data_IF_891975248934
#
_entry.id   IF_891975248934
#
_cell.length_a   1.000
_cell.length_b   1.000
_cell.length_c   1.000
_cell.angle_alpha   90.00
_cell.angle_beta   90.00
_cell.angle_gamma   90.00
#
_symmetry.space_group_name_H-M   'P 1'
#
loop_
_entity.id
_entity.type
_entity.pdbx_description
1 polymer ?
#
# COMPACT_ATOMS: atom_id res chain seq x y z
N UNK A 1 -2.95 -42.27 -24.18
CA UNK A 1 -1.38 -41.73 -24.46
C UNK A 1 -2.05 -40.34 -25.15
N UNK A 2 -1.13 -39.55 -24.84
CA UNK A 2 -1.56 -37.72 -24.35
C UNK A 2 -1.42 -37.68 -26.18
N UNK A 3 -2.18 -36.72 -26.77
CA UNK A 3 -1.96 -36.58 -28.07
C UNK A 3 -0.78 -35.43 -28.46
N UNK A 4 -0.06 -36.28 -29.09
CA UNK A 4 1.33 -35.29 -29.48
C UNK A 4 0.79 -33.84 -30.02
N UNK A 5 -0.49 -33.41 -30.60
CA UNK A 5 -1.58 -32.10 -30.94
C UNK A 5 -1.47 -31.40 -29.68
N UNK A 6 -1.98 -32.16 -28.81
CA UNK A 6 -2.30 -31.38 -27.44
C UNK A 6 -0.95 -30.99 -26.90
N UNK A 7 -0.41 -31.60 -26.90
CA UNK A 7 1.16 -31.49 -25.99
C UNK A 7 1.76 -30.06 -27.23
N UNK A 8 1.67 -30.18 -28.54
CA UNK A 8 1.79 -29.19 -28.54
C UNK A 8 1.15 -27.31 -28.61
N UNK A 9 0.01 -28.36 -28.95
CA UNK A 9 -0.71 -26.68 -28.44
C UNK A 9 -0.71 -26.11 -27.35
N UNK A 10 -0.60 -27.46 -26.13
CA UNK A 10 0.13 -26.09 -24.59
C UNK A 10 1.74 -25.64 -24.67
N UNK A 11 2.28 -26.07 -25.34
CA UNK A 11 3.59 -25.61 -25.71
C UNK A 11 3.57 -23.81 -26.32
N UNK A 12 2.88 -24.29 -27.46
CA UNK A 12 2.74 -22.95 -27.85
C UNK A 12 1.65 -22.05 -26.63
N UNK A 13 0.64 -22.37 -26.13
CA UNK A 13 0.16 -21.81 -25.21
C UNK A 13 1.32 -20.95 -24.23
N UNK A 14 1.88 -21.92 -22.99
CA UNK A 14 3.49 -21.44 -22.87
C UNK A 14 4.09 -20.61 -23.21
N UNK A 15 4.43 -20.83 -24.38
CA UNK A 15 5.57 -19.59 -25.12
C UNK A 15 4.71 -17.81 -25.56
N UNK A 16 3.20 -18.22 -25.65
CA UNK A 16 2.60 -17.10 -25.45
C UNK A 16 2.71 -16.68 -24.31
N UNK A 17 2.10 -17.20 -22.67
CA UNK A 17 2.56 -16.50 -21.42
C UNK A 17 3.37 -16.79 -21.42
N UNK A 18 4.69 -17.11 -21.52
CA UNK A 18 6.42 -16.31 -21.49
C UNK A 18 6.87 -14.93 -22.00
N UNK A 19 6.00 -14.64 -23.16
CA UNK A 19 6.38 -13.13 -23.63
C UNK A 19 5.20 -12.76 -23.05
N UNK A 20 4.20 -12.41 -22.56
CA UNK A 20 3.22 -11.94 -21.68
C UNK A 20 3.96 -11.50 -20.17
N UNK A 21 4.48 -12.50 -19.42
CA UNK A 21 5.20 -12.48 -18.59
C UNK A 21 6.43 -11.45 -18.45
N UNK A 22 6.94 -11.48 -19.40
CA UNK A 22 8.46 -11.14 -19.56
C UNK A 22 8.23 -9.74 -20.53
N UNK A 23 6.72 -9.06 -20.94
CA UNK A 23 6.94 -7.95 -21.16
C UNK A 23 5.81 -7.42 -20.21
N UNK A 24 5.08 -7.93 -19.42
CA UNK A 24 4.80 -7.20 -17.84
C UNK A 24 5.76 -6.97 -16.93
N UNK A 25 6.88 -7.94 -17.06
CA UNK A 25 7.94 -7.76 -15.95
C UNK A 25 9.09 -6.59 -16.63
N UNK A 26 8.87 -5.94 -17.59
CA UNK A 26 9.52 -4.51 -18.21
C UNK A 26 8.60 -3.58 -17.95
N UNK A 27 7.04 -3.64 -18.27
CA UNK A 27 6.70 -2.71 -17.93
C UNK A 27 6.41 -2.51 -16.53
N UNK A 28 6.45 -3.03 -15.98
CA UNK A 28 6.66 -3.26 -14.11
C UNK A 28 8.39 -2.73 -13.45
N UNK A 29 9.01 -2.69 -14.18
CA UNK A 29 10.35 -2.41 -13.46
C UNK A 29 10.52 -0.75 -14.42
N UNK A 30 9.93 -0.68 -15.36
CA UNK A 30 9.56 0.81 -15.83
C UNK A 30 9.13 1.79 -15.27
N UNK A 31 7.50 1.49 -14.67
CA UNK A 31 6.79 2.14 -13.60
C UNK A 31 7.19 2.03 -12.28
N UNK A 32 8.52 0.91 -11.55
CA UNK A 32 8.83 1.50 -10.83
C UNK A 32 9.80 2.09 -10.79
N UNK A 33 10.40 2.45 -11.10
CA UNK A 33 11.15 3.81 -11.39
C UNK A 33 10.88 4.61 -11.65
N UNK A 34 10.01 5.09 -11.74
CA UNK A 34 8.94 6.50 -11.98
C UNK A 34 8.64 6.58 -10.40
N UNK A 35 8.16 5.39 -10.26
CA UNK A 35 7.67 5.96 -8.90
C UNK A 35 8.72 5.61 -7.32
N UNK A 36 10.16 5.03 -8.05
CA UNK A 36 11.10 6.03 -6.80
C UNK A 36 11.33 7.10 -7.28
N UNK A 37 11.27 7.47 -8.78
CA UNK A 37 11.63 8.89 -8.78
C UNK A 37 10.59 9.80 -7.83
N UNK A 38 9.15 9.82 -7.83
CA UNK A 38 8.10 10.40 -7.69
C UNK A 38 8.41 10.39 -5.78
N UNK A 39 9.05 8.95 -5.44
CA UNK A 39 8.75 9.03 -3.75
C UNK A 39 10.10 9.61 -2.92
N UNK A 40 11.50 9.70 -3.99
CA UNK A 40 12.55 10.75 -3.83
C UNK A 40 12.39 11.99 -3.90
N UNK A 41 11.50 12.32 -4.34
CA UNK A 41 11.40 13.38 -5.08
C UNK A 41 10.35 14.62 -3.75
N UNK A 42 9.82 13.24 -3.37
CA UNK A 42 8.77 14.17 -1.92
C UNK A 42 9.18 14.16 -0.37
N UNK A 43 10.28 13.64 -0.62
CA UNK A 43 11.32 13.29 0.90
C UNK A 43 11.66 14.50 1.31
N UNK A 44 12.16 15.59 0.23
CA UNK A 44 12.78 17.03 0.87
C UNK A 44 11.72 17.62 1.74
N UNK A 45 10.21 17.48 0.93
CA UNK A 45 9.03 18.26 1.45
C UNK A 45 8.83 18.08 2.65
N UNK A 46 8.88 16.75 3.00
CA UNK A 46 8.82 16.11 4.18
C UNK A 46 9.45 16.34 5.35
N UNK A 47 10.77 16.03 5.16
CA UNK A 47 11.54 16.34 6.09
C UNK A 47 11.52 18.07 6.41
N UNK A 48 11.46 18.70 5.38
CA UNK A 48 11.63 20.25 5.65
C UNK A 48 10.46 20.25 6.63
N UNK A 49 9.38 19.87 6.59
CA UNK A 49 7.89 20.26 7.05
C UNK A 49 8.12 19.43 8.73
N UNK A 50 9.13 18.60 8.50
CA UNK A 50 9.14 17.72 9.87
C UNK A 50 10.13 19.06 10.87
N UNK A 51 11.11 19.46 10.41
CA UNK A 51 12.04 19.81 11.13
C UNK A 51 11.26 21.77 11.31
N UNK A 52 10.59 22.24 10.70
CA UNK A 52 9.77 23.58 11.16
C UNK A 52 8.91 23.09 12.33
N UNK A 53 8.08 21.70 12.19
CA UNK A 53 6.98 21.26 13.12
C UNK A 53 8.02 21.32 14.36
N UNK A 54 9.22 20.58 14.41
CA UNK A 54 9.65 20.08 15.93
C UNK A 54 10.18 21.51 15.80
N UNK A 55 10.98 22.96 15.22
CA UNK A 55 11.18 24.11 15.72
C UNK A 55 10.10 24.52 16.35
N UNK A 56 8.77 24.46 15.83
CA UNK A 56 7.58 25.05 16.21
C UNK A 56 7.18 24.26 17.58
N UNK A 57 7.31 23.15 17.93
CA UNK A 57 6.91 22.88 19.09
C UNK A 57 7.41 23.02 20.70
N UNK A 58 9.11 23.32 19.86
CA UNK A 58 9.88 23.86 20.96
C UNK A 58 9.89 25.04 21.23
N UNK A 59 8.42 26.05 20.54
CA UNK A 59 8.72 27.00 20.73
C UNK A 59 6.88 27.72 21.08
N UNK A 60 6.69 27.07 20.59
CA UNK A 60 4.75 26.92 20.83
C UNK A 60 4.51 26.62 22.63
N UNK A 61 3.49 26.72 22.67
CA UNK A 61 3.37 26.80 24.38
C UNK A 61 2.29 25.20 24.06
N UNK A 62 2.57 24.12 23.68
CA UNK A 62 1.94 22.75 22.98
C UNK A 62 1.58 22.30 24.00
N UNK A 63 2.13 22.08 25.23
CA UNK A 63 1.62 21.47 26.47
C UNK A 63 1.31 22.67 27.68
N UNK A 64 0.44 22.20 28.64
CA UNK A 64 -0.31 22.98 29.88
C UNK A 64 0.76 23.03 30.38
N UNK A 65 1.57 23.83 31.15
CA UNK A 65 2.90 23.73 32.19
C UNK A 65 2.29 23.01 33.62
N UNK A 66 0.93 23.44 33.82
CA UNK A 66 0.38 22.72 34.90
C UNK A 66 -0.17 21.27 34.53
N UNK A 67 -1.18 20.67 33.84
CA UNK A 67 -1.36 19.36 33.80
C UNK A 67 -0.76 18.86 32.88
N UNK A 68 0.65 19.20 32.05
CA UNK A 68 0.78 18.54 31.26
C UNK A 68 0.41 17.73 29.29
N UNK A 69 -1.19 18.34 29.76
CA UNK A 69 -1.87 18.13 28.67
C UNK A 69 -1.74 18.69 27.53
N UNK A 70 -1.69 18.18 26.36
CA UNK A 70 -1.29 18.88 25.03
C UNK A 70 -2.46 19.57 24.58
N UNK A 71 -2.38 20.91 23.98
CA UNK A 71 -3.41 22.04 23.96
C UNK A 71 -4.00 21.54 22.48
N UNK A 72 -2.83 20.71 21.41
CA UNK A 72 -4.03 20.38 20.43
C UNK A 72 -4.39 19.21 20.24
N UNK A 73 -5.63 19.50 20.21
CA UNK A 73 -6.46 18.30 19.97
C UNK A 73 -5.58 16.71 19.37
N UNK A 74 -5.10 17.15 18.00
CA UNK A 74 -4.39 16.14 16.80
C UNK A 74 -3.40 15.38 18.05
N UNK A 75 -2.99 15.94 19.35
CA UNK A 75 -1.76 15.35 20.10
C UNK A 75 -2.12 14.66 21.31
N UNK A 76 -3.22 14.41 21.49
CA UNK A 76 -4.10 14.37 23.14
C UNK A 76 -4.25 13.19 22.46
N UNK A 77 -3.43 12.20 23.68
CA UNK A 77 -3.84 10.55 23.79
C UNK A 77 -5.31 10.55 24.38
N UNK A 78 -5.92 9.22 23.85
CA UNK A 78 -7.28 9.04 24.54
C UNK A 78 -7.35 7.45 24.86
N UNK A 79 -7.59 7.12 25.30
CA UNK A 79 -8.13 5.20 25.26
C UNK A 79 -8.41 4.75 24.00
N UNK A 80 -7.93 4.18 23.65
CA UNK A 80 -8.66 3.40 22.09
C UNK A 80 -9.39 2.33 22.26
N UNK A 81 -11.02 3.42 22.26
CA UNK A 81 -12.38 2.88 21.73
C UNK A 81 -12.33 2.62 20.23
N UNK A 82 -12.36 4.03 19.50
CA UNK A 82 -12.58 3.72 18.12
C UNK A 82 -11.41 3.97 17.31
N UNK A 83 -11.06 2.83 16.37
CA UNK A 83 -9.98 3.12 15.46
C UNK A 83 -10.42 2.88 14.18
N UNK A 84 -9.30 3.84 13.60
CA UNK A 84 -9.77 4.12 12.55
C UNK A 84 -8.13 3.24 11.89
N UNK A 85 -8.46 2.20 11.08
CA UNK A 85 -7.63 1.34 9.95
C UNK A 85 -7.79 1.67 8.99
N UNK A 86 -6.59 2.52 8.11
CA UNK A 86 -6.38 2.80 7.01
C UNK A 86 -5.10 1.77 5.80
N UNK A 87 -6.30 0.90 5.13
CA UNK A 87 -5.41 -0.22 4.41
C UNK A 87 -5.22 0.04 2.85
N UNK A 88 -3.96 -0.15 2.69
CA UNK A 88 -3.31 0.41 1.27
C UNK A 88 -3.09 -0.90 0.59
N UNK A 89 -3.63 -1.19 -0.29
CA UNK A 89 -3.71 -2.39 -1.65
C UNK A 89 -3.73 -1.89 -2.73
N UNK A 90 -3.23 -2.77 -3.60
CA UNK A 90 -2.98 -2.77 -5.15
C UNK A 90 -4.51 -2.63 -6.09
N UNK A 91 -4.54 -2.26 -6.89
CA UNK A 91 -6.11 -2.23 -8.22
C UNK A 91 -5.93 -3.32 -8.25
N UNK A 92 -4.73 -4.16 -9.07
CA UNK A 92 -4.29 -5.29 -9.95
C UNK A 92 -4.08 -6.19 -9.51
N UNK A 93 -3.89 -7.38 -9.96
CA UNK A 93 -3.27 -8.69 -9.31
C UNK A 93 -1.52 -9.03 -9.86
N UNK A 94 -1.07 -9.97 -9.86
CA UNK A 94 0.16 -10.23 -10.45
C UNK A 94 1.05 -9.94 -9.81
N UNK A 95 1.06 -9.28 -8.42
CA UNK A 95 1.82 -8.75 -7.61
C UNK A 95 2.62 -9.29 -6.81
N UNK A 96 2.39 -10.68 -6.85
CA UNK A 96 2.83 -12.11 -6.11
C UNK A 96 2.21 -11.84 -5.11
N UNK A 97 2.85 -12.35 -3.54
CA UNK A 97 1.70 -12.04 -2.10
C UNK A 97 1.82 -10.74 -1.58
N UNK A 98 2.03 -9.84 -2.54
CA UNK A 98 2.23 -8.02 -2.14
C UNK A 98 0.52 -8.42 -1.45
N UNK A 99 -0.39 -8.13 -2.14
CA UNK A 99 -2.06 -7.93 -1.39
C UNK A 99 -1.89 -8.96 -0.28
N UNK A 100 -1.99 -10.03 -0.69
CA UNK A 100 -2.43 -10.90 0.48
C UNK A 100 -1.08 -10.60 2.02
N UNK A 101 -0.24 -10.51 1.75
CA UNK A 101 0.37 -10.05 3.45
C UNK A 101 -0.25 -8.85 4.08
N UNK A 102 -0.28 -8.21 2.92
CA UNK A 102 -1.28 -6.76 3.43
C UNK A 102 -2.60 -7.11 4.18
N UNK A 103 -3.16 -7.97 3.51
CA UNK A 103 -4.45 -8.39 4.09
C UNK A 103 -4.40 -9.54 5.44
N UNK A 104 -3.65 -10.32 5.38
CA UNK A 104 -3.04 -11.39 6.53
C UNK A 104 -2.59 -10.10 7.62
N UNK A 105 -1.99 -9.05 7.55
CA UNK A 105 -1.58 -8.05 8.60
C UNK A 105 -2.86 -7.35 9.19
N UNK A 106 -3.62 -7.32 8.22
CA UNK A 106 -4.89 -6.27 8.12
C UNK A 106 -5.54 -7.20 9.46
N UNK A 107 -5.57 -8.27 9.53
CA UNK A 107 -6.49 -9.38 9.97
C UNK A 107 -5.78 -9.35 11.30
N UNK A 108 -4.62 -9.22 11.24
CA UNK A 108 -3.74 -10.09 12.10
C UNK A 108 -4.03 -8.81 13.65
N UNK A 109 -3.68 -7.44 13.11
CA UNK A 109 -4.14 -6.04 13.50
C UNK A 109 -5.29 -6.23 14.23
N UNK A 110 -6.50 -6.65 13.56
CA UNK A 110 -8.34 -6.44 13.76
C UNK A 110 -7.96 -7.46 14.99
N UNK A 111 -7.50 -8.66 15.24
CA UNK A 111 -7.73 -9.18 16.02
C UNK A 111 -6.73 -9.34 17.32
N UNK A 112 -5.80 -8.43 16.94
CA UNK A 112 -4.66 -7.97 18.10
C UNK A 112 -5.90 -6.78 18.99
N UNK A 113 -6.41 -6.16 18.47
CA UNK A 113 -7.92 -5.38 19.38
C UNK A 113 -9.13 -5.83 19.10
N UNK A 114 -9.20 -6.51 20.06
CA UNK A 114 -10.95 -7.24 19.94
C UNK A 114 -11.50 -6.84 20.91
N UNK A 115 -11.70 -5.38 22.00
CA UNK A 115 -12.27 -4.91 22.68
C UNK A 115 -12.85 -3.57 22.09
N UNK A 116 -11.60 -3.18 20.73
CA UNK A 116 -11.37 -1.81 20.47
C UNK A 116 -13.10 -2.06 18.89
N UNK A 117 -13.49 -0.97 18.43
CA UNK A 117 -14.51 -0.78 17.39
C UNK A 117 -13.28 -0.22 16.57
N UNK A 118 -13.18 -0.96 15.32
CA UNK A 118 -12.96 -0.71 14.23
C UNK A 118 -13.42 -0.15 12.69
N UNK A 119 -12.88 1.18 12.12
CA UNK A 119 -12.87 1.41 11.27
C UNK A 119 -12.50 1.32 9.76
N UNK A 120 -12.77 0.86 9.15
CA UNK A 120 -11.80 0.70 7.79
C UNK A 120 -11.70 1.25 6.36
N UNK A 121 -10.91 2.49 6.03
CA UNK A 121 -10.60 2.72 5.10
C UNK A 121 -10.05 1.81 4.20
N UNK A 122 -10.38 1.30 2.90
CA UNK A 122 -9.76 0.69 1.78
C UNK A 122 -9.47 1.26 0.97
N UNK A 123 -7.67 1.68 0.38
CA UNK A 123 -7.42 2.02 -0.84
C UNK A 123 -6.58 1.21 -1.53
N UNK A 124 -7.49 0.60 -2.92
CA UNK A 124 -7.34 -0.21 -3.71
C UNK A 124 -8.60 -1.19 -3.76
N UNK A 125 -8.44 -1.43 -4.98
CA UNK A 125 -9.78 -2.77 -5.31
C UNK A 125 -9.47 -4.27 -4.28
N UNK A 126 -8.33 -4.68 -4.63
CA UNK A 126 -8.18 -5.84 -3.69
C UNK A 126 -8.39 -5.99 -1.75
N UNK A 127 -8.08 -4.89 -1.40
CA UNK A 127 -8.48 -4.31 -0.12
C UNK A 127 -10.02 -4.55 0.54
N UNK A 128 -11.01 -3.47 -0.65
CA UNK A 128 -11.96 -3.33 -0.54
C UNK A 128 -12.92 -4.65 -1.06
N UNK A 129 -12.76 -5.47 -1.87
CA UNK A 129 -13.50 -7.07 -2.26
C UNK A 129 -13.28 -8.27 -1.06
N UNK A 130 -11.82 -7.92 -0.61
CA UNK A 130 -11.78 -9.09 0.72
C UNK A 130 -12.29 -8.61 1.68
N UNK A 131 -12.47 -6.93 2.17
CA UNK A 131 -13.42 -6.47 3.63
C UNK A 131 -14.52 -6.75 3.13
N UNK A 132 -15.03 -6.51 1.75
CA UNK A 132 -16.34 -6.17 1.91
C UNK A 132 -17.20 -7.81 2.34
N UNK A 133 -16.73 -9.05 1.59
CA UNK A 133 -16.92 -10.27 2.26
C UNK A 133 -17.13 -10.59 3.62
N UNK A 134 -16.04 -9.82 4.63
CA UNK A 134 -16.29 -10.35 6.19
C UNK A 134 -16.39 -8.68 6.91
N UNK A 135 -16.76 -7.70 6.24
CA UNK A 135 -17.45 -6.72 7.04
C UNK A 135 -18.41 -5.71 6.62
N UNK A 136 -19.17 -5.68 7.64
CA UNK A 136 -20.48 -4.83 7.04
C UNK A 136 -19.54 -3.34 6.40
N UNK A 137 -20.52 -2.82 5.31
CA UNK A 137 -20.23 -1.19 5.29
C UNK A 137 -20.95 -0.21 6.05
N UNK A 138 -20.35 0.85 6.89
CA UNK A 138 -21.20 1.51 7.34
C UNK A 138 -22.21 2.17 6.63
N UNK A 139 -23.46 3.04 7.43
CA UNK A 139 -24.47 3.29 6.85
C UNK A 139 -23.87 4.79 6.37
N UNK A 140 -24.19 5.44 4.88
CA UNK A 140 -23.54 6.86 4.54
C UNK A 140 -24.37 7.74 5.59
N UNK A 141 -23.37 8.44 5.86
CA UNK A 141 -23.72 10.42 6.55
C UNK A 141 -24.48 10.81 5.10
N UNK A 142 -25.61 10.81 5.10
CA UNK A 142 -26.11 11.95 4.15
C UNK A 142 -25.61 13.00 4.57
N UNK A 143 -23.99 13.57 3.79
CA UNK A 143 -23.95 15.14 3.32
C UNK A 143 -24.89 16.01 3.09
N UNK A 144 -25.31 16.25 4.13
CA UNK A 144 -26.47 18.03 3.60
C UNK A 144 -25.91 18.99 2.64
N UNK A 145 -25.03 18.59 1.89
CA UNK A 145 -24.18 19.67 1.39
C UNK A 145 -24.66 19.41 -0.34
N UNK A 146 -26.10 18.67 -0.22
CA UNK A 146 -26.69 18.56 -2.06
C UNK A 146 -28.45 18.75 -1.90
N UNK A 147 -28.71 19.85 -0.96
CA UNK A 147 -29.81 20.35 -0.94
C UNK A 147 -29.68 21.92 -1.63
N UNK A 148 -29.48 21.56 -3.02
CA UNK A 148 -29.79 23.16 -3.55
C UNK A 148 -31.08 23.04 -3.46
N UNK A 149 -31.93 24.02 -3.16
CA UNK A 149 -32.81 25.02 -3.67
C UNK A 149 -34.06 24.55 -3.38
N UNK A 150 -35.16 25.29 -3.01
CA UNK A 150 -36.36 26.01 -2.47
C UNK A 150 -37.17 25.25 -1.20
N UNK A 151 -36.84 26.42 -0.53
CA UNK A 151 -38.30 26.31 0.61
C UNK A 151 -37.82 26.66 2.03
N UNK A 152 -38.48 27.42 2.63
CA UNK A 152 -38.74 28.09 3.42
C UNK A 152 -37.89 27.44 5.32
N UNK A 153 -37.00 28.29 5.93
CA UNK A 153 -36.26 28.26 7.02
C UNK A 153 -37.70 28.17 7.90
N UNK A 154 -37.95 27.32 9.08
CA UNK A 154 -38.46 26.83 10.31
C UNK A 154 -37.56 26.82 10.84
N UNK A 155 -37.22 27.58 11.91
CA UNK A 155 -36.21 27.60 13.08
C UNK A 155 -36.89 26.69 14.06
N UNK A 156 -36.57 25.55 14.54
CA UNK A 156 -36.90 24.78 15.76
C UNK A 156 -35.40 23.27 15.62
N UNK A 157 -35.33 23.61 16.98
CA UNK A 157 -34.77 22.46 17.34
C UNK A 157 -33.53 21.98 17.43
N UNK A 158 -33.01 21.90 18.77
CA UNK A 158 -31.62 20.96 19.45
C UNK A 158 -31.96 19.81 18.58
N UNK A 159 -31.48 19.51 17.42
CA UNK A 159 -30.92 17.97 16.81
C UNK A 159 -29.63 17.58 17.60
N UNK A 160 -29.49 17.41 18.36
CA UNK A 160 -28.74 16.33 18.98
C UNK A 160 -28.13 15.17 17.90
N UNK A 161 -27.05 15.59 17.52
CA UNK A 161 -26.22 14.48 16.39
C UNK A 161 -26.27 13.39 16.62
N UNK A 162 -27.08 12.86 16.24
CA UNK A 162 -27.07 11.17 16.59
C UNK A 162 -25.70 10.57 15.96
N UNK A 163 -24.92 10.45 16.07
CA UNK A 163 -24.16 9.71 15.91
C UNK A 163 -24.73 8.47 15.33
N UNK A 164 -24.53 8.28 13.86
CA UNK A 164 -25.09 6.84 13.48
C UNK A 164 -24.74 5.17 13.63
N UNK A 165 -25.56 4.90 14.58
CA UNK A 165 -25.93 3.65 15.01
C UNK A 165 -24.80 2.84 13.86
N UNK A 166 -23.67 1.82 14.92
CA UNK A 166 -22.57 1.25 13.76
C UNK A 166 -23.25 -0.03 13.57
N UNK A 167 -22.86 -0.74 12.27
CA UNK A 167 -23.21 -1.69 11.81
C UNK A 167 -22.62 -2.88 12.28
N UNK A 168 -21.90 -2.70 12.77
CA UNK A 168 -20.76 -3.86 13.31
C UNK A 168 -19.49 -2.91 14.57
N UNK A 169 -19.09 -4.05 15.31
CA UNK A 169 -17.75 -3.57 16.00
C UNK A 169 -16.56 -3.15 14.60
N UNK A 170 -16.68 -4.41 13.86
CA UNK A 170 -15.63 -3.89 12.32
C UNK A 170 -16.42 -3.54 11.29
N UNK A 171 -16.25 -2.52 10.55
CA UNK A 171 -17.31 -1.71 9.45
C UNK A 171 -15.90 -1.12 8.76
N UNK A 172 -16.72 -0.68 6.92
CA UNK A 172 -15.64 -0.05 6.00
C UNK A 172 -16.67 1.10 6.23
N UNK A 173 -15.85 2.40 6.39
CA UNK A 173 -16.27 3.20 6.20
C UNK A 173 -15.94 4.48 5.06
N UNK A 174 -14.99 3.75 4.45
CA UNK A 174 -14.65 4.25 3.20
C UNK A 174 -14.03 3.59 2.09
N UNK A 175 -14.14 3.76 0.85
CA UNK A 175 -13.55 3.18 -0.38
C UNK A 175 -13.24 3.74 -1.75
N UNK A 176 -11.54 3.66 -1.77
CA UNK A 176 -11.53 4.43 -2.66
C UNK A 176 -10.27 3.52 -3.94
N UNK A 177 -10.90 3.86 -4.99
CA UNK A 177 -10.35 2.53 -5.93
C UNK A 177 -9.83 3.72 -6.93
N UNK A 178 -8.80 2.71 -7.70
CA UNK A 178 -8.10 3.89 -8.52
C UNK A 178 -7.21 4.59 -8.50
N UNK A 179 -6.96 5.17 -7.32
CA UNK A 179 -5.75 6.01 -6.70
C UNK A 179 -4.64 5.81 -7.12
N UNK A 180 -4.21 4.29 -6.39
CA UNK A 180 -2.68 3.96 -6.65
C UNK A 180 -2.58 3.97 -7.93
N UNK A 181 -3.25 3.93 -9.46
CA UNK A 181 -3.01 4.50 -10.70
C UNK A 181 -2.19 5.68 -10.87
N UNK A 182 -2.13 6.91 -10.04
CA UNK A 182 -2.21 8.47 -10.37
C UNK A 182 -2.25 8.27 -8.98
N UNK A 183 -1.06 8.44 -7.90
CA UNK A 183 -0.91 9.38 -6.54
C UNK A 183 -0.85 10.90 -6.62
N UNK A 184 -2.00 11.22 -6.36
CA UNK A 184 -2.11 12.77 -6.37
C UNK A 184 -2.28 13.34 -4.52
N UNK A 185 -1.56 14.30 -4.46
CA UNK A 185 -1.06 15.50 -3.03
C UNK A 185 -2.86 15.48 -2.57
N UNK A 186 -3.74 15.74 -3.68
CA UNK A 186 -4.84 16.19 -3.31
C UNK A 186 -5.89 15.42 -3.02
N UNK A 187 -5.73 14.04 -3.07
CA UNK A 187 -6.64 13.27 -2.40
C UNK A 187 -5.91 12.84 -0.75
N UNK A 188 -4.48 12.55 -1.01
CA UNK A 188 -4.36 12.74 0.33
C UNK A 188 -4.29 13.73 1.14
N UNK A 189 -4.16 14.46 1.16
CA UNK A 189 -5.13 15.84 1.29
C UNK A 189 -6.50 15.95 1.74
N UNK A 190 -7.34 15.76 0.91
CA UNK A 190 -8.93 15.55 1.48
C UNK A 190 -9.15 14.51 2.44
N UNK A 191 -8.27 13.10 2.49
CA UNK A 191 -8.67 11.99 3.03
C UNK A 191 -8.14 12.66 4.73
N UNK A 192 -6.57 13.28 4.56
CA UNK A 192 -6.61 13.63 5.54
C UNK A 192 -7.05 15.01 6.54
N UNK A 193 -7.58 15.63 5.59
CA UNK A 193 -9.19 17.00 6.58
C UNK A 193 -10.37 16.14 7.01
N UNK A 194 -10.65 14.94 6.68
CA UNK A 194 -11.95 13.96 6.90
C UNK A 194 -11.25 13.38 8.11
N UNK A 195 -9.74 12.69 7.84
CA UNK A 195 -9.45 12.38 9.11
C UNK A 195 -9.65 13.17 10.75
N UNK A 196 -8.67 14.02 10.33
CA UNK A 196 -8.42 15.34 11.35
C UNK A 196 -9.86 15.67 11.75
N UNK A 197 -10.85 16.27 10.70
CA UNK A 197 -12.83 16.26 11.60
C UNK A 197 -12.85 15.09 12.36
N UNK A 198 -12.83 14.26 12.47
CA UNK A 198 -13.19 13.04 12.67
C UNK A 198 -12.53 12.90 14.16
N UNK A 199 -11.08 13.04 14.26
CA UNK A 199 -10.66 12.76 15.22
C UNK A 199 -10.78 13.85 16.40
N UNK A 200 -11.45 15.20 16.01
CA UNK A 200 -11.22 16.59 16.68
C UNK A 200 -12.80 16.43 17.41
N UNK A 201 -13.70 15.52 16.72
CA UNK A 201 -15.00 15.45 16.87
C UNK A 201 -15.02 14.24 18.28
N UNK A 202 -13.64 13.49 18.06
CA UNK A 202 -13.91 12.10 19.23
C UNK A 202 -14.48 11.15 19.02
N UNK A 203 -14.78 10.86 17.56
CA UNK A 203 -15.56 10.15 16.84
C UNK A 203 -14.46 8.87 16.76
N UNK A 204 -12.97 9.07 16.46
CA UNK A 204 -12.16 7.80 16.67
C UNK A 204 -10.74 8.45 17.46
N UNK A 205 -10.41 7.54 18.08
CA UNK A 205 -9.21 7.84 19.01
C UNK A 205 -8.52 7.57 18.58
N UNK A 206 -8.00 6.90 17.64
CA UNK A 206 -6.53 6.40 16.52
C UNK A 206 -6.57 6.00 15.47
N UNK A 207 -5.49 6.34 14.73
CA UNK A 207 -5.44 6.23 13.46
C UNK A 207 -4.42 5.42 13.19
N UNK A 208 -4.47 4.48 12.37
CA UNK A 208 -3.32 3.51 11.84
C UNK A 208 -3.29 3.15 10.21
N UNK A 209 -2.04 3.54 9.29
CA UNK A 209 -1.92 3.29 8.06
C UNK A 209 -1.37 1.79 7.94
N UNK A 210 -1.91 0.49 7.30
CA UNK A 210 -1.08 -0.53 6.74
C UNK A 210 -0.28 -0.29 5.52
N UNK A 211 0.61 -0.15 5.42
CA UNK A 211 1.05 -0.54 3.60
C UNK A 211 2.49 -0.80 3.38
N UNK A 212 2.78 -1.04 2.38
CA UNK A 212 4.46 -1.52 2.35
C UNK A 212 5.44 -0.54 2.26
N UNK A 213 6.42 -0.39 3.32
CA UNK A 213 7.11 0.85 3.24
C UNK A 213 8.39 0.61 2.29
N UNK A 214 9.09 1.21 1.40
CA UNK A 214 9.87 0.96 0.25
C UNK A 214 10.85 1.68 0.49
N UNK A 215 11.97 1.27 0.72
CA UNK A 215 13.82 1.76 0.75
C UNK A 215 14.13 1.54 -0.89
N UNK A 216 14.14 0.28 -1.02
CA UNK A 216 14.85 -0.84 -2.09
C UNK A 216 14.31 -1.90 -2.55
N UNK A 217 14.66 -1.92 -3.96
CA UNK A 217 13.95 -3.66 -4.63
C UNK A 217 13.94 -4.51 -3.58
N UNK A 218 15.50 -4.18 -2.69
CA UNK A 218 15.53 -5.39 -1.59
C UNK A 218 14.63 -5.24 -0.30
N UNK A 219 15.03 -3.78 0.15
CA UNK A 219 14.78 -3.29 1.40
C UNK A 219 13.42 -2.52 1.56
N UNK A 220 12.15 -3.91 1.11
CA UNK A 220 10.47 -3.09 1.23
C UNK A 220 10.34 -4.07 2.86
N UNK A 221 9.18 -3.42 3.55
CA UNK A 221 8.72 -4.25 4.88
C UNK A 221 7.54 -3.68 4.87
N UNK A 222 6.70 -4.72 5.15
CA UNK A 222 5.06 -4.64 5.68
C UNK A 222 5.35 -3.21 6.98
N UNK A 223 4.46 -2.92 7.19
CA UNK A 223 4.79 -1.63 8.78
C UNK A 223 3.02 -1.27 9.00
N UNK A 224 2.39 -1.26 10.02
CA UNK A 224 1.69 -0.86 10.36
C UNK A 224 2.29 0.65 11.22
N UNK A 225 1.63 2.06 10.65
CA UNK A 225 2.33 2.82 11.03
C UNK A 225 0.90 3.50 11.86
N UNK A 226 1.02 4.45 13.07
CA UNK A 226 0.21 5.12 13.55
C UNK A 226 0.52 6.65 13.80
N UNK A 227 -0.53 6.95 12.82
CA UNK A 227 -0.69 8.38 12.30
C UNK A 227 -1.65 9.53 13.48
N UNK A 228 -2.44 9.03 14.34
CA UNK A 228 -3.17 10.00 15.10
C UNK A 228 -3.09 8.88 16.44
N UNK A 229 -2.73 9.47 17.50
CA UNK A 229 -2.50 11.19 18.23
C UNK A 229 -0.80 11.03 17.97
N UNK A 230 -0.06 12.21 17.10
CA UNK A 230 0.79 12.01 17.08
C UNK A 230 1.62 12.29 18.59
N UNK A 231 2.62 11.37 18.68
CA UNK A 231 3.67 11.52 19.88
C UNK A 231 4.90 12.06 19.46
N UNK A 232 5.32 11.84 18.64
CA UNK A 232 6.50 12.45 18.24
C UNK A 232 6.70 13.09 17.12
N UNK A 233 6.96 14.20 16.95
CA UNK A 233 7.31 14.38 16.00
C UNK A 233 8.23 14.66 14.82
N UNK A 234 8.03 13.56 13.87
CA UNK A 234 9.39 13.86 12.70
C UNK A 234 9.36 11.79 13.29
N UNK A 235 9.69 11.29 13.71
CA UNK A 235 8.99 9.48 14.51
C UNK A 235 8.23 9.01 14.13
N UNK A 236 8.77 8.31 13.21
CA UNK A 236 7.24 6.83 13.17
C UNK A 236 7.14 5.78 13.86
N UNK A 237 5.82 5.93 14.40
CA UNK A 237 5.53 5.40 15.34
C UNK A 237 4.65 4.18 14.73
N UNK A 238 5.89 3.14 14.38
CA UNK A 238 5.60 1.55 14.14
C UNK A 238 5.48 0.83 15.18
N UNK A 239 4.04 0.14 15.17
CA UNK A 239 3.19 -0.61 16.06
C UNK A 239 3.21 -2.06 15.25
N UNK A 240 3.58 -2.42 14.21
CA UNK A 240 3.59 -4.20 13.22
C UNK A 240 4.51 -3.69 12.59
N UNK A 241 5.76 -4.52 12.53
CA UNK A 241 6.08 -4.69 11.01
C UNK A 241 6.79 -6.22 10.93
N UNK A 242 6.65 -6.60 9.44
CA UNK A 242 7.02 -7.80 8.73
C UNK A 242 8.02 -7.38 7.51
N UNK A 243 9.46 -8.08 7.60
CA UNK A 243 10.16 -8.43 6.98
C UNK A 243 10.19 -9.16 5.84
N UNK A 244 10.48 -9.25 4.17
CA UNK A 244 10.74 -10.33 3.41
C UNK A 244 11.69 -11.22 3.67
N UNK A 245 11.13 -12.05 3.46
CA UNK A 245 12.26 -13.68 3.79
C UNK A 245 13.18 -13.12 3.52
N UNK A 246 14.51 -14.32 3.12
CA UNK A 246 15.10 -14.36 2.58
C UNK A 246 16.11 -14.73 1.23
N UNK A 247 14.46 -15.66 0.98
CA UNK A 247 14.41 -16.45 -0.36
C UNK A 247 13.57 -15.19 -1.40
N UNK A 248 12.66 -14.68 -0.90
CA UNK A 248 11.82 -13.08 -1.74
C UNK A 248 12.40 -12.03 -1.79
N UNK A 249 14.02 -11.93 -0.94
CA UNK A 249 14.82 -11.08 -1.31
C UNK A 249 15.78 -11.52 -2.09
N UNK A 250 16.18 -12.42 -2.33
CA UNK A 250 17.18 -13.19 -3.20
C UNK A 250 16.14 -13.02 -4.80
N UNK A 251 15.04 -13.58 -4.89
CA UNK A 251 14.27 -13.34 -5.52
C UNK A 251 14.08 -12.38 -6.51
N UNK A 252 13.79 -11.34 -5.54
CA UNK A 252 14.20 -10.14 -6.02
C UNK A 252 15.19 -9.40 -7.12
N UNK A 253 16.22 -9.56 -6.03
CA UNK A 253 17.42 -9.33 -6.39
C UNK A 253 17.81 -9.83 -7.84
N UNK A 254 17.51 -10.93 -8.08
CA UNK A 254 17.42 -11.39 -9.25
C UNK A 254 16.68 -10.82 -10.43
N UNK A 255 15.63 -10.70 -9.95
CA UNK A 255 14.42 -10.61 -10.88
C UNK A 255 14.88 -8.61 -11.47
N UNK A 256 15.40 -7.70 -10.48
CA UNK A 256 15.95 -6.75 -10.74
C UNK A 256 17.14 -6.70 -11.74
N UNK A 257 17.96 -7.74 -12.03
CA UNK A 257 19.23 -8.06 -12.73
C UNK A 257 18.70 -7.66 -14.01
N UNK A 258 19.31 -6.40 -14.95
CA UNK A 258 19.34 -6.26 -16.10
C UNK A 258 18.18 -5.54 -16.71
N UNK A 259 17.24 -5.36 -15.76
CA UNK A 259 16.24 -3.94 -16.06
C UNK A 259 16.24 -2.36 -15.87
N UNK A 260 17.52 -1.85 -14.94
CA UNK A 260 18.07 -0.89 -14.89
C UNK A 260 17.46 -0.43 -13.78
N UNK A 261 17.20 -1.22 -12.78
CA UNK A 261 16.20 -0.76 -11.62
C UNK A 261 17.65 -0.74 -10.58
N UNK A 262 17.62 0.41 -9.57
CA UNK A 262 18.31 0.44 -8.73
C UNK A 262 18.49 -0.34 -6.81
N UNK A 263 18.66 -1.56 -7.12
CA UNK A 263 19.19 -2.42 -6.02
C UNK A 263 19.30 -1.93 -4.46
N UNK A 264 20.11 -0.53 -4.39
CA UNK A 264 21.12 -0.10 -3.69
C UNK A 264 19.62 1.11 -3.07
N UNK A 265 19.23 1.32 -1.88
CA UNK A 265 18.30 2.56 -1.19
C UNK A 265 19.07 3.82 -2.01
N UNK A 266 18.25 4.52 -3.02
CA UNK A 266 18.77 5.72 -3.42
C UNK A 266 19.70 6.28 -1.88
N UNK A 267 21.02 6.75 -3.04
CA UNK A 267 21.40 7.65 -2.11
C UNK A 267 20.83 9.29 -1.67
N UNK A 268 20.60 8.82 -0.41
CA UNK A 268 20.02 10.25 -0.62
C UNK A 268 20.95 11.00 1.19
N UNK A 269 22.01 11.08 1.07
CA UNK A 269 23.31 11.11 2.07
C UNK A 269 23.31 12.63 1.78
N UNK A 270 23.13 13.28 0.72
CA UNK A 270 23.23 14.56 0.91
C UNK A 270 22.06 15.36 1.01
N UNK A 271 20.77 14.93 0.70
CA UNK A 271 19.91 15.57 1.94
C UNK A 271 19.50 15.04 3.32
N UNK A 272 19.90 13.82 3.43
CA UNK A 272 19.78 13.81 4.36
C UNK A 272 20.59 14.36 5.15
N UNK A 273 22.16 14.63 4.54
CA UNK A 273 22.96 15.56 5.47
C UNK A 273 22.72 17.00 5.28
N UNK A 274 21.51 17.86 4.62
CA UNK A 274 21.28 19.06 4.43
C UNK A 274 20.54 18.96 5.29
N UNK A 275 18.74 17.76 5.47
CA UNK A 275 18.26 18.42 6.78
C UNK A 275 19.05 17.88 8.24
N UNK A 276 20.26 16.84 8.18
CA UNK A 276 20.46 17.03 9.39
C UNK A 276 21.63 18.28 9.81
N UNK A 277 21.85 18.96 8.64
CA UNK A 277 22.47 20.26 9.39
C UNK A 277 21.40 21.15 9.45
N UNK A 278 20.20 21.38 9.10
CA UNK A 278 19.17 22.10 9.45
C UNK A 278 18.76 21.63 10.41
N UNK A 279 18.35 20.75 11.28
CA UNK A 279 18.02 19.74 12.47
C UNK A 279 18.93 20.03 13.77
N UNK A 280 20.42 20.34 13.42
CA UNK A 280 21.21 20.92 14.69
C UNK A 280 21.83 22.35 14.59
N UNK A 281 21.45 23.23 13.61
CA UNK A 281 21.36 24.77 13.63
C UNK A 281 19.83 25.01 14.29
N UNK A 282 20.36 25.69 15.07
CA UNK A 282 19.35 26.42 15.95
C UNK A 282 18.63 27.61 14.69
N UNK A 283 18.10 26.72 13.74
CA UNK A 283 17.58 28.04 12.92
C UNK A 283 16.55 28.45 12.94
N UNK A 284 16.69 30.22 13.54
CA UNK A 284 16.15 30.58 13.93
C UNK A 284 15.19 31.45 12.71
N UNK A 285 13.68 30.72 12.77
CA UNK A 285 12.72 31.52 11.61
C UNK A 285 12.18 32.65 12.20
N UNK A 286 12.02 33.53 11.56
CA UNK A 286 11.12 34.75 11.41
C UNK A 286 9.46 34.07 11.61
N UNK A 287 8.86 34.23 12.41
CA UNK A 287 7.87 33.49 11.89
C UNK A 287 6.82 35.13 11.65
N UNK A 288 5.90 34.54 10.58
CA UNK A 288 5.50 36.11 10.78
C UNK A 288 3.84 36.21 11.06
N UNK A 289 3.26 35.00 11.92
CA UNK A 289 2.49 34.71 12.77
C UNK A 289 2.55 34.14 14.05
N UNK A 290 1.82 33.99 15.28
CA UNK A 290 2.00 33.53 16.17
C UNK A 290 2.61 31.98 16.36
N UNK A 291 4.13 31.32 16.95
CA UNK A 291 4.11 30.04 16.78
C UNK A 291 3.03 28.98 16.72
N UNK A 292 1.83 29.14 17.93
CA UNK A 292 0.70 28.16 17.88
C UNK A 292 0.24 27.90 16.84
N UNK A 293 -0.44 29.38 15.90
CA UNK A 293 -1.07 29.43 14.98
C UNK A 293 -0.62 28.41 13.90
N UNK A 294 0.39 29.21 13.18
CA UNK A 294 1.29 28.21 12.52
C UNK A 294 0.92 27.09 13.00
N UNK A 295 1.20 26.32 14.05
CA UNK A 295 1.30 24.84 14.06
C UNK A 295 -0.20 24.28 13.85
N UNK A 296 -0.99 25.16 14.08
CA UNK A 296 -2.67 24.54 14.35
C UNK A 296 -2.70 24.40 13.08
N UNK A 297 -2.24 25.45 11.79
CA UNK A 297 -2.37 24.86 10.51
C UNK A 297 -1.82 24.10 10.18
N UNK A 298 -0.19 23.74 9.88
CA UNK A 298 0.45 22.99 9.63
C UNK A 298 0.44 21.54 9.84
N UNK A 299 0.26 21.26 11.26
CA UNK A 299 -0.19 19.70 11.85
C UNK A 299 -1.19 19.03 11.07
N UNK A 300 -2.03 19.26 10.68
CA UNK A 300 -3.12 18.58 9.68
C UNK A 300 -2.31 18.70 8.20
N UNK A 301 -1.45 19.45 7.51
CA UNK A 301 -0.85 18.95 6.41
C UNK A 301 0.26 18.16 6.63
N UNK A 302 0.69 17.94 7.95
CA UNK A 302 1.98 16.82 7.97
C UNK A 302 1.07 15.38 7.83
N UNK A 303 -0.14 15.21 8.63
CA UNK A 303 -0.87 13.95 8.68
C UNK A 303 -1.14 13.62 6.82
N UNK A 304 -1.27 14.28 6.10
CA UNK A 304 -1.71 14.82 4.81
C UNK A 304 -0.29 14.04 3.83
N UNK A 305 1.07 14.89 4.27
CA UNK A 305 2.23 14.48 3.65
C UNK A 305 2.60 12.61 3.84
N UNK A 306 2.46 12.39 5.42
CA UNK A 306 2.50 11.17 5.99
C UNK A 306 1.44 9.80 5.28
N UNK A 307 0.33 10.05 4.64
CA UNK A 307 -0.43 9.41 3.86
C UNK A 307 0.51 9.34 2.48
N UNK A 308 0.44 10.62 1.96
CA UNK A 308 0.93 10.88 0.54
C UNK A 308 2.01 9.75 0.74
N UNK A 309 2.83 9.98 1.25
CA UNK A 309 4.16 9.08 1.69
C UNK A 309 3.81 7.81 1.64
N UNK A 310 3.07 7.36 2.44
CA UNK A 310 2.47 6.23 2.43
C UNK A 310 1.81 5.23 1.25
N UNK A 311 1.05 6.49 0.33
CA UNK A 311 0.81 5.98 -0.81
C UNK A 311 1.77 5.77 -2.24
N UNK A 312 2.59 6.42 -1.92
CA UNK A 312 4.00 6.36 -3.26
C UNK A 312 4.81 5.40 -2.79
N UNK A 313 4.98 4.92 -1.55
CA UNK A 313 6.03 3.91 -1.32
C UNK A 313 4.97 2.48 -1.36
N UNK A 314 3.94 2.34 -0.99
CA UNK A 314 3.21 1.61 -1.85
C UNK A 314 2.88 0.62 -3.15
N UNK A 315 2.79 2.16 -3.70
CA UNK A 315 2.88 1.68 -5.32
C UNK A 315 4.06 1.73 -5.83
N UNK A 316 5.33 1.78 -5.07
CA UNK A 316 6.84 1.46 -5.46
C UNK A 316 6.62 -0.12 -5.11
N UNK A 317 6.22 -0.35 -3.97
CA UNK A 317 6.58 -1.73 -3.15
C UNK A 317 5.69 -2.86 -4.22
N UNK A 318 4.00 -2.31 -4.90
CA UNK A 318 3.35 -2.91 -5.79
C UNK A 318 4.46 -3.29 -7.14
N UNK A 319 4.81 -2.16 -8.08
CA UNK A 319 5.52 -2.12 -9.22
C UNK A 319 6.95 -3.31 -8.69
N UNK A 320 7.60 -3.42 -8.02
CA UNK A 320 8.70 -4.26 -7.38
C UNK A 320 8.28 -5.76 -7.38
N UNK A 321 7.11 -6.06 -6.04
CA UNK A 321 6.55 -7.12 -6.13
C UNK A 321 5.86 -7.81 -7.79
N UNK A 322 5.34 -6.93 -8.39
CA UNK A 322 5.00 -7.50 -9.45
C UNK A 322 6.05 -7.48 -10.64
N UNK A 323 6.68 -6.95 -10.59
CA UNK A 323 8.24 -7.55 -11.32
C UNK A 323 8.76 -8.43 -11.16
N UNK A 324 9.05 -8.88 -10.21
CA UNK A 324 9.91 -10.38 -9.19
C UNK A 324 8.73 -10.77 -9.41
N UNK A 325 7.38 -11.25 -9.38
CA UNK A 325 6.22 -11.85 -9.87
C UNK A 325 6.59 -12.85 -10.79
N UNK A 326 6.23 -11.74 -12.16
CA UNK A 326 6.23 -11.74 -13.30
C UNK A 326 7.75 -12.65 -14.23
N UNK A 327 8.98 -12.19 -13.52
CA UNK A 327 10.45 -12.74 -13.23
C UNK A 327 10.24 -14.43 -13.01
N UNK A 328 9.72 -14.53 -12.19
CA UNK A 328 9.69 -15.55 -11.48
C UNK A 328 8.87 -16.79 -12.65
N UNK A 329 7.28 -15.83 -13.20
CA UNK A 329 6.17 -16.57 -14.01
C UNK A 329 7.22 -17.02 -15.02
N UNK A 330 7.95 -15.92 -16.22
CA UNK A 330 8.63 -16.24 -17.26
C UNK A 330 9.84 -17.26 -16.96
N UNK A 331 9.98 -17.64 -15.68
CA UNK A 331 11.74 -18.74 -15.91
C UNK A 331 10.21 -20.05 -15.54
N UNK A 332 9.56 -20.08 -15.29
CA UNK A 332 9.07 -21.03 -14.81
C UNK A 332 7.75 -21.79 -16.26
N UNK A 333 7.63 -20.79 -16.72
CA UNK A 333 7.02 -21.26 -18.34
C UNK A 333 8.42 -21.65 -18.82
N UNK A 334 9.44 -21.10 -18.84
CA UNK A 334 10.46 -22.26 -19.68
C UNK A 334 10.82 -23.14 -19.21
N UNK A 335 11.00 -23.91 -17.89
CA UNK A 335 11.29 -24.57 -17.32
C UNK A 335 10.00 -25.66 -17.75
N UNK A 336 8.60 -25.25 -17.88
CA UNK A 336 7.55 -26.03 -18.79
C UNK A 336 7.51 -26.48 -20.07
N UNK A 337 8.16 -25.33 -20.80
CA UNK A 337 8.45 -25.34 -22.01
C UNK A 337 9.29 -26.63 -22.74
N UNK A 338 10.31 -26.72 -21.68
CA UNK A 338 11.53 -27.59 -21.35
C UNK A 338 11.03 -28.81 -21.52
N UNK A 339 10.17 -28.77 -20.23
CA UNK A 339 9.56 -30.16 -19.99
C UNK A 339 8.54 -30.88 -20.94
N UNK A 340 8.09 -30.09 -21.74
CA UNK A 340 6.46 -30.67 -22.23
C UNK A 340 7.31 -30.89 -23.98
N UNK A 341 8.41 -30.05 -24.18
CA UNK A 341 9.22 -30.61 -25.19
C UNK A 341 9.60 -31.95 -25.32
N UNK A 342 10.67 -32.06 -23.57
CA UNK A 342 10.61 -33.72 -23.46
C UNK A 342 9.53 -34.64 -23.91
N UNK A 343 8.06 -34.51 -23.21
CA UNK A 343 7.51 -35.37 -23.49
C UNK A 343 6.87 -35.83 -24.42
N UNK A 344 6.88 -34.66 -25.54
CA UNK A 344 6.98 -34.22 -27.01
C UNK A 344 7.28 -35.15 -27.46
N UNK A 345 8.79 -35.00 -27.11
CA UNK A 345 9.56 -36.30 -28.00
C UNK A 345 9.66 -37.34 -27.83
N UNK A 346 9.40 -37.88 -26.40
CA UNK A 346 9.10 -39.14 -26.30
C UNK A 346 7.89 -39.56 -26.67
N UNK A 347 7.15 -39.23 -26.91
CA UNK A 347 5.89 -39.92 -27.35
C UNK A 347 5.60 -40.06 -28.85
N UNK A 348 6.27 -38.91 -29.37
CA UNK A 348 6.87 -38.82 -30.94
C UNK A 348 7.59 -40.27 -31.40
N UNK A 349 8.63 -40.21 -30.29
CA UNK A 349 9.98 -41.51 -30.65
C UNK A 349 8.81 -43.08 -30.31
N UNK A 350 7.89 -43.28 -28.89
CA UNK A 350 6.57 -44.10 -28.93
C UNK A 350 6.11 -44.58 -30.37
N UNK A 351 5.41 -43.43 -30.35
CA UNK A 351 4.12 -43.48 -32.09
C UNK A 351 4.92 -43.89 -33.78
N UNK A 352 6.23 -43.42 -33.59
CA UNK A 352 7.39 -43.79 -34.96
C UNK A 352 7.75 -45.62 -34.30
N UNK A 353 8.06 -46.04 -33.35
CA UNK A 353 8.08 -46.86 -33.26
C UNK A 353 7.10 -47.86 -33.12
N UNK A 354 5.74 -47.98 -32.49
CA UNK A 354 4.54 -48.27 -32.85
C UNK A 354 4.13 -48.57 -34.41
N UNK A 355 4.04 -47.51 -34.91
CA UNK A 355 4.23 -47.73 -35.79
C UNK A 355 5.16 -48.29 -37.02
N UNK A 356 6.29 -48.13 -37.11
CA UNK A 356 7.12 -49.33 -37.20
C UNK A 356 6.88 -50.84 -37.18
N UNK A 357 6.64 -51.16 -35.88
CA UNK A 357 5.89 -52.75 -35.19
C UNK A 357 4.71 -52.79 -35.89
N UNK A 358 3.92 -52.17 -36.16
CA UNK A 358 2.52 -52.32 -37.07
C UNK A 358 2.84 -52.64 -38.51
N UNK A 359 3.35 -52.01 -39.24
CA UNK A 359 3.94 -52.66 -40.27
C UNK A 359 4.78 -53.80 -40.49
N UNK A 360 5.66 -54.05 -39.94
CA UNK A 360 6.77 -55.16 -39.30
C UNK A 360 5.95 -55.99 -39.28
N UNK A 361 4.58 -56.09 -38.38
CA UNK A 361 3.88 -57.11 -37.99
C UNK A 361 3.19 -57.31 -38.91
N UNK A 362 2.34 -56.58 -39.81
CA UNK A 362 1.35 -56.82 -40.86
C UNK A 362 1.90 -57.32 -42.04
N UNK A 363 3.21 -57.10 -42.17
CA UNK A 363 3.96 -57.71 -43.74
C UNK A 363 4.60 -59.59 -43.53
N UNK A 364 4.83 -59.29 -41.79
CA UNK A 364 5.27 -60.78 -41.34
C UNK A 364 3.60 -61.56 -41.49
N UNK A 365 2.18 -60.80 -40.92
CA UNK A 365 1.02 -61.56 -41.45
C UNK A 365 0.75 -61.76 -42.45
N UNK A 366 1.34 -61.30 -43.78
CA UNK A 366 1.08 -61.34 -45.15
C UNK A 366 1.70 -62.82 -46.08
N UNK A 367 2.95 -62.75 -45.10
CA UNK A 367 3.08 -64.16 -45.76
C UNK A 367 2.82 -65.78 -44.94
#
# INVERSE_FOLDING_TARGET
MANILDIRRRIRSVINTRQITKAMKTVSAAKLRRAQEAAMAARPYSQMLTNVLKSLVSRADTYDPQTGDPRHPLLAERPEKNVLLIVVTGDKGLAGAFNTNILKMASKFIRSKPEQNIDIECIGRKGRDFMRRRFPIAPQRRDESTASDHGEVLASDNRTETVPERAGRVQITGEHVGVLGKVEYNFANTLSQSIVVRFTRAEIDAVYILFNEFKSVIAQRLVVERLLPIKDIGEVDVQMAEEPSQEERKQRIEAAKGEGVGLRPADTSAVDEASAKFATLPVDYIYEQPPGQLFQGILPKYIGIQIFRALLESVAAEHAARMTAMDAATSNARDMIDSLTLVMNRARQAKITKEIIEIVSGAAAAQ
#
